data_IF_898988396679
#
_entry.id   IF_898988396679
#
_cell.length_a   1.000
_cell.length_b   1.000
_cell.length_c   1.000
_cell.angle_alpha   90.00
_cell.angle_beta   90.00
_cell.angle_gamma   90.00
#
_symmetry.space_group_name_H-M   'P 1'
#
loop_
_entity.id
_entity.type
_entity.pdbx_description
1 polymer ?
#
# COMPACT_ATOMS: atom_id res chain seq x y z
N UNK A 1 29.20 -33.08 -32.59
CA UNK A 1 28.16 -33.81 -32.34
C UNK A 1 28.46 -33.63 -30.56
N UNK A 2 26.99 -33.02 -30.37
CA UNK A 2 26.95 -32.72 -28.86
C UNK A 2 26.19 -33.87 -28.26
N UNK A 3 26.75 -34.26 -27.00
CA UNK A 3 26.55 -35.69 -26.33
C UNK A 3 25.21 -35.31 -26.39
N UNK A 4 24.34 -36.75 -25.48
CA UNK A 4 23.28 -37.14 -25.46
C UNK A 4 22.66 -36.79 -24.10
N UNK A 5 24.52 -36.89 -23.19
CA UNK A 5 23.73 -36.32 -21.93
C UNK A 5 23.73 -34.64 -22.03
N UNK A 6 24.48 -34.21 -22.87
CA UNK A 6 24.47 -32.93 -22.58
C UNK A 6 23.12 -32.15 -23.25
N UNK A 7 22.40 -32.84 -23.84
CA UNK A 7 21.07 -32.25 -24.23
C UNK A 7 20.00 -32.95 -23.10
N UNK A 8 20.11 -33.75 -22.23
CA UNK A 8 19.35 -34.68 -21.40
C UNK A 8 19.50 -33.36 -19.89
N UNK A 9 20.40 -32.75 -19.59
CA UNK A 9 20.77 -31.79 -18.90
C UNK A 9 20.55 -30.67 -19.34
N UNK A 10 20.31 -29.86 -21.05
CA UNK A 10 19.82 -29.03 -20.66
C UNK A 10 18.34 -28.56 -21.33
N UNK A 11 17.95 -29.61 -21.73
CA UNK A 11 16.30 -29.82 -21.22
C UNK A 11 15.79 -29.91 -20.10
N UNK A 12 16.42 -30.81 -18.85
CA UNK A 12 15.99 -30.85 -17.47
C UNK A 12 16.03 -29.55 -16.94
N UNK A 13 17.43 -28.73 -17.36
CA UNK A 13 17.62 -27.20 -16.85
C UNK A 13 16.20 -26.43 -17.66
N UNK A 14 16.26 -26.29 -18.53
CA UNK A 14 14.69 -25.30 -19.39
C UNK A 14 13.51 -25.43 -18.38
N UNK A 15 13.24 -26.80 -18.43
CA UNK A 15 11.75 -27.02 -17.53
C UNK A 15 11.62 -26.91 -16.57
N UNK A 16 12.80 -26.93 -15.78
CA UNK A 16 12.75 -26.04 -14.53
C UNK A 16 12.97 -25.19 -14.65
N UNK A 17 13.22 -24.10 -15.41
CA UNK A 17 13.55 -22.82 -15.13
C UNK A 17 11.93 -22.45 -15.46
N UNK A 18 11.17 -22.69 -16.94
CA UNK A 18 9.78 -22.63 -17.29
C UNK A 18 8.67 -22.36 -15.81
N UNK A 19 8.88 -23.87 -15.44
CA UNK A 19 8.42 -24.40 -14.45
C UNK A 19 8.78 -22.83 -12.95
N UNK A 20 9.51 -22.53 -12.78
CA UNK A 20 10.13 -21.42 -11.95
C UNK A 20 9.70 -20.40 -12.16
N UNK A 21 9.53 -19.87 -13.57
CA UNK A 21 9.14 -18.90 -14.14
C UNK A 21 7.26 -18.83 -14.06
N UNK A 22 6.59 -19.76 -14.46
CA UNK A 22 5.41 -20.27 -14.12
C UNK A 22 4.80 -20.10 -12.70
N UNK A 23 5.36 -20.21 -11.94
CA UNK A 23 5.29 -20.54 -10.58
C UNK A 23 5.54 -18.94 -9.75
N UNK A 24 6.36 -18.06 -10.60
CA UNK A 24 6.69 -16.54 -10.10
C UNK A 24 5.21 -15.68 -10.85
N UNK A 25 4.46 -16.22 -11.62
CA UNK A 25 3.89 -15.50 -12.17
C UNK A 25 2.31 -15.61 -12.13
N UNK A 26 2.18 -17.41 -11.46
CA UNK A 26 1.15 -17.41 -9.93
C UNK A 26 0.69 -16.41 -9.38
N UNK A 27 2.11 -16.62 -8.47
CA UNK A 27 2.47 -15.61 -7.59
C UNK A 27 1.87 -13.81 -7.38
N UNK A 28 2.67 -13.72 -8.81
CA UNK A 28 2.31 -12.71 -8.90
C UNK A 28 0.95 -11.96 -8.88
N UNK A 29 0.28 -12.75 -10.02
CA UNK A 29 -1.22 -12.87 -10.30
C UNK A 29 -1.68 -12.69 -8.60
N UNK A 30 -1.98 -14.02 -8.08
CA UNK A 30 -2.42 -14.18 -6.31
C UNK A 30 -2.16 -12.33 -6.08
N UNK A 31 -1.01 -12.58 -5.55
CA UNK A 31 -0.84 -11.16 -4.93
C UNK A 31 -1.96 -10.03 -5.57
N UNK A 32 -1.70 -9.90 -6.80
CA UNK A 32 -2.38 -9.18 -7.39
C UNK A 32 -4.08 -9.22 -7.46
N UNK A 33 -4.80 -10.10 -7.09
CA UNK A 33 -5.84 -10.05 -6.83
C UNK A 33 -6.38 -9.72 -5.11
N UNK A 34 -5.23 -10.46 -4.79
CA UNK A 34 -5.39 -9.95 -2.92
C UNK A 34 -5.33 -8.45 -2.80
N UNK A 35 -4.67 -7.99 -3.68
CA UNK A 35 -4.50 -6.68 -3.61
C UNK A 35 -6.03 -5.82 -3.78
N UNK A 36 -5.91 -6.45 -5.12
CA UNK A 36 -7.73 -5.19 -5.54
C UNK A 36 -8.44 -5.94 -4.83
N UNK A 37 -9.04 -7.32 -3.86
CA UNK A 37 -10.02 -7.31 -2.86
C UNK A 37 -9.53 -6.84 -2.22
N UNK A 38 -9.01 -6.16 -1.07
CA UNK A 38 -8.40 -5.15 -0.58
C UNK A 38 -8.68 -3.77 -0.88
N UNK A 39 -8.06 -3.39 -1.88
CA UNK A 39 -8.65 -2.21 -2.42
C UNK A 39 -9.82 -2.24 -2.37
N UNK A 40 -10.85 -3.00 -3.23
CA UNK A 40 -12.18 -2.88 -3.30
C UNK A 40 -13.12 -3.07 -2.30
N UNK A 41 -12.68 -3.45 -0.98
CA UNK A 41 -12.94 -3.82 0.26
C UNK A 41 -13.26 -2.20 1.01
N UNK A 42 -11.65 -1.54 0.56
CA UNK A 42 -11.64 -0.12 1.01
C UNK A 42 -12.20 0.81 0.36
N UNK A 43 -12.63 0.70 -1.01
CA UNK A 43 -13.85 1.36 -1.54
C UNK A 43 -14.94 1.46 -0.97
N UNK A 44 -15.08 0.51 -0.41
CA UNK A 44 -16.81 -0.18 0.13
C UNK A 44 -16.92 0.53 1.61
N UNK A 45 -15.89 0.84 2.19
CA UNK A 45 -15.75 1.16 3.85
C UNK A 45 -17.07 3.20 3.54
N UNK A 46 -18.21 3.35 4.15
CA UNK A 46 -18.19 4.58 4.15
C UNK A 46 -17.61 6.32 4.49
N UNK A 47 -16.55 5.78 5.17
CA UNK A 47 -15.66 6.51 5.60
C UNK A 47 -14.88 7.24 4.97
N UNK A 48 -14.45 5.69 3.89
CA UNK A 48 -13.21 6.13 3.34
C UNK A 48 -14.15 6.58 1.49
N UNK A 49 -15.00 6.41 1.46
CA UNK A 49 -16.00 6.94 0.06
C UNK A 49 -16.15 7.82 -0.02
N UNK A 50 -16.26 8.73 1.26
CA UNK A 50 -16.73 10.51 1.05
C UNK A 50 -14.93 10.90 1.04
N UNK A 51 -13.57 10.36 1.02
CA UNK A 51 -12.48 11.15 0.38
C UNK A 51 -12.20 10.41 -0.69
N UNK A 52 -12.16 9.30 -0.88
CA UNK A 52 -12.34 8.75 -2.61
C UNK A 52 -12.87 9.33 -3.58
N UNK A 53 -14.27 10.03 -3.05
CA UNK A 53 -14.65 10.46 -4.32
C UNK A 53 -14.33 12.14 -4.53
N UNK A 54 -13.43 12.49 -3.73
CA UNK A 54 -13.05 14.15 -3.53
C UNK A 54 -12.42 13.89 -4.81
N UNK A 55 -12.54 14.54 -5.96
CA UNK A 55 -11.93 14.65 -7.35
C UNK A 55 -10.71 15.08 -7.16
N UNK A 56 -9.78 14.73 -7.71
CA UNK A 56 -8.65 14.68 -8.23
C UNK A 56 -8.48 16.71 -9.16
N UNK A 57 -7.76 17.73 -8.09
CA UNK A 57 -7.77 18.96 -8.59
C UNK A 57 -7.20 19.12 -9.75
N UNK A 58 -7.56 20.46 -10.42
CA UNK A 58 -6.74 20.64 -11.81
C UNK A 58 -5.19 20.76 -11.34
N UNK A 59 -4.46 20.53 -12.18
CA UNK A 59 -3.08 20.55 -12.18
C UNK A 59 -2.37 21.68 -12.29
N UNK A 60 -1.63 22.24 -11.53
CA UNK A 60 -1.15 23.79 -11.19
C UNK A 60 -0.01 23.47 -10.30
N UNK A 61 0.81 25.04 -10.84
CA UNK A 61 2.17 24.91 -9.76
C UNK A 61 3.46 24.47 -10.79
N UNK A 62 4.20 24.76 -9.82
CA UNK A 62 5.49 23.65 -10.37
C UNK A 62 5.46 22.08 -10.57
N UNK A 63 6.26 21.65 -11.00
CA UNK A 63 6.28 20.34 -10.73
C UNK A 63 7.66 19.80 -9.73
N UNK A 64 7.12 18.89 -8.45
CA UNK A 64 7.82 18.53 -7.85
C UNK A 64 8.00 17.28 -7.26
N UNK A 65 8.71 16.79 -6.70
CA UNK A 65 8.73 15.60 -5.71
C UNK A 65 7.52 16.02 -4.46
N UNK A 66 6.72 15.28 -3.63
CA UNK A 66 6.53 15.29 -2.75
C UNK A 66 6.79 14.70 -1.70
N UNK A 67 7.21 15.09 -0.63
CA UNK A 67 7.24 15.27 1.10
C UNK A 67 6.85 15.53 2.17
N UNK A 68 5.88 14.62 3.21
CA UNK A 68 5.55 14.97 4.03
C UNK A 68 5.52 14.00 5.30
N UNK A 69 5.06 13.99 6.03
CA UNK A 69 5.60 13.39 7.71
C UNK A 69 5.09 13.80 8.47
N UNK A 70 4.05 12.94 9.76
CA UNK A 70 3.99 13.08 10.70
C UNK A 70 4.12 12.28 11.73
N UNK A 71 4.49 12.35 13.06
CA UNK A 71 4.20 11.79 14.23
C UNK A 71 2.72 10.96 14.75
N UNK A 72 2.71 10.26 15.31
CA UNK A 72 1.48 9.40 15.86
C UNK A 72 2.04 9.00 17.43
N UNK A 73 1.85 9.74 18.15
CA UNK A 73 1.95 9.07 19.58
C UNK A 73 0.89 7.19 19.47
N UNK A 74 1.17 5.77 19.86
CA UNK A 74 0.75 4.97 19.77
C UNK A 74 0.02 4.71 21.39
N UNK A 75 0.24 5.71 22.13
CA UNK A 75 -0.19 5.44 23.70
C UNK A 75 -1.82 6.23 23.56
N UNK A 76 -2.14 4.99 24.21
CA UNK A 76 -3.57 5.59 24.24
C UNK A 76 -4.92 4.47 23.73
N UNK A 77 -4.06 3.85 22.30
CA UNK A 77 -5.10 3.22 21.07
C UNK A 77 -4.71 1.87 22.02
N UNK A 78 -6.06 1.07 21.76
CA UNK A 78 -6.16 -0.27 22.23
C UNK A 78 -6.20 -1.11 21.38
N UNK A 79 -5.43 -0.63 20.42
CA UNK A 79 -4.77 -1.64 19.38
C UNK A 79 -3.10 -1.04 18.84
N UNK A 80 -2.23 -2.00 17.88
CA UNK A 80 -0.89 -1.85 17.42
C UNK A 80 -1.35 -0.68 16.29
N UNK A 81 -1.40 0.50 16.33
CA UNK A 81 -1.02 1.62 15.56
C UNK A 81 -0.53 1.32 13.99
N UNK A 82 0.65 0.88 14.24
CA UNK A 82 1.70 0.32 13.05
C UNK A 82 0.92 -0.86 12.42
N UNK A 83 0.39 -1.88 12.58
CA UNK A 83 -0.66 -3.16 12.37
C UNK A 83 -1.45 -2.76 11.53
N UNK A 84 -2.14 -1.45 12.28
CA UNK A 84 -3.32 -1.39 11.65
C UNK A 84 -3.32 -0.61 10.13
N UNK A 85 -2.16 0.57 10.40
CA UNK A 85 -1.87 0.84 8.88
C UNK A 85 -1.30 -0.18 7.72
N UNK A 86 -0.35 -0.76 7.97
CA UNK A 86 -0.12 -2.30 7.38
C UNK A 86 -0.96 -3.29 7.13
N UNK A 87 -1.89 -3.67 8.13
CA UNK A 87 -2.69 -4.75 7.73
C UNK A 87 -1.77 -5.92 7.48
N UNK A 88 -2.62 -7.18 7.16
CA UNK A 88 -2.39 -8.71 7.24
C UNK A 88 -1.46 -8.61 5.51
N UNK A 89 0.08 -9.25 5.74
CA UNK A 89 1.17 -8.98 4.60
C UNK A 89 1.29 -7.66 4.22
N UNK A 90 0.54 -6.22 4.38
CA UNK A 90 1.03 -5.01 4.54
C UNK A 90 -0.30 -4.64 3.44
N UNK A 91 -1.38 -5.62 2.93
CA UNK A 91 -2.23 -5.26 1.82
C UNK A 91 -3.05 -4.06 2.04
N UNK A 92 -3.30 -3.73 3.51
CA UNK A 92 -4.52 -1.76 4.44
C UNK A 92 -3.33 -0.87 3.52
N UNK A 93 -1.79 -1.10 4.07
CA UNK A 93 -0.77 0.00 3.37
C UNK A 93 -0.83 0.27 1.58
N UNK A 94 -0.44 -1.25 1.28
CA UNK A 94 -0.90 -1.22 -0.40
C UNK A 94 -1.76 -0.76 -0.92
N UNK A 95 -2.49 -1.01 -0.42
CA UNK A 95 -4.42 -0.44 -0.74
C UNK A 95 -4.18 1.13 -1.07
N UNK A 96 -3.95 1.63 0.33
CA UNK A 96 -4.18 3.06 0.35
C UNK A 96 -2.79 3.92 -0.56
N UNK A 97 -1.52 3.55 -0.90
CA UNK A 97 -0.80 3.40 -1.29
C UNK A 97 -1.13 3.24 -3.24
N UNK A 98 -2.03 2.50 -3.25
CA UNK A 98 -2.26 2.89 -5.12
C UNK A 98 -3.47 3.28 -5.18
N UNK A 99 -4.18 4.08 -4.13
CA UNK A 99 -5.68 4.64 -3.89
C UNK A 99 -5.03 6.15 -4.09
N UNK A 100 -3.82 6.69 -3.73
CA UNK A 100 -3.56 7.98 -3.52
C UNK A 100 -2.32 7.97 -4.29
N UNK A 101 -1.80 7.07 -5.23
CA UNK A 101 -0.66 7.43 -5.68
C UNK A 101 0.73 7.62 -5.35
N UNK A 102 0.82 7.23 -4.02
CA UNK A 102 1.97 7.64 -3.31
C UNK A 102 2.85 6.36 -2.62
N UNK A 103 4.23 7.25 -2.07
CA UNK A 103 4.67 5.69 -0.87
C UNK A 103 4.80 6.19 0.22
N UNK A 104 4.10 5.04 1.48
CA UNK A 104 4.30 5.02 3.07
C UNK A 104 5.28 4.49 3.44
N UNK A 105 5.96 4.97 4.26
CA UNK A 105 7.03 4.32 5.00
C UNK A 105 6.35 4.62 6.82
N UNK A 106 6.92 3.39 7.62
CA UNK A 106 6.16 3.95 8.93
C UNK A 106 7.58 3.20 9.90
N UNK A 107 8.45 4.01 10.54
CA UNK A 107 9.28 4.20 11.39
C UNK A 107 9.48 4.53 12.69
N UNK A 108 9.43 3.16 13.71
CA UNK A 108 9.71 3.66 15.24
C UNK A 108 10.72 4.78 15.48
N UNK A 109 10.44 6.12 15.80
CA UNK A 109 11.45 7.19 16.32
C UNK A 109 11.97 6.48 18.11
N UNK A 110 11.05 6.45 19.25
CA UNK A 110 11.16 6.38 20.13
C UNK A 110 9.79 5.28 20.86
N UNK A 111 9.97 5.08 21.68
CA UNK A 111 9.08 4.07 22.69
C UNK A 111 8.14 5.05 22.35
N UNK A 112 6.75 3.99 21.78
CA UNK A 112 5.33 4.96 21.70
C UNK A 112 5.26 5.89 20.60
N UNK A 113 6.43 5.97 19.85
CA UNK A 113 6.19 7.37 18.73
C UNK A 113 6.61 6.83 17.05
N UNK A 114 5.38 6.47 16.29
CA UNK A 114 5.12 5.83 15.31
C UNK A 114 5.05 7.37 14.18
N UNK A 115 6.34 7.11 13.45
CA UNK A 115 6.71 8.39 12.20
C UNK A 115 6.15 7.53 10.66
N UNK A 116 5.02 8.17 10.33
CA UNK A 116 4.49 8.23 8.79
C UNK A 116 5.09 8.96 7.80
N UNK A 117 5.68 8.82 6.76
CA UNK A 117 6.38 9.23 5.94
C UNK A 117 5.74 8.77 4.54
N UNK A 118 5.28 9.81 3.62
CA UNK A 118 4.35 9.87 2.68
C UNK A 118 5.14 10.66 1.88
N UNK A 119 5.81 9.82 0.58
CA UNK A 119 6.31 9.85 -0.66
C UNK A 119 5.73 10.25 -1.70
N UNK A 120 5.37 11.35 -2.95
CA UNK A 120 5.05 11.46 -3.90
C UNK A 120 5.97 11.25 -4.78
N UNK A 121 5.67 11.33 -6.36
CA UNK A 121 7.01 10.72 -7.71
C UNK A 121 6.64 12.80 -8.07
N UNK A 122 7.67 13.46 -8.81
CA UNK A 122 7.38 14.62 -9.27
C UNK A 122 5.91 14.90 -10.35
N UNK A 123 4.88 15.52 -9.69
CA UNK A 123 4.02 15.86 -10.29
C UNK A 123 3.56 17.11 -10.04
N UNK A 124 2.58 18.19 -10.81
CA UNK A 124 2.08 19.26 -9.87
C UNK A 124 2.03 19.25 -8.93
N UNK A 125 2.05 20.86 -8.00
CA UNK A 125 2.02 21.05 -7.03
C UNK A 125 0.91 20.60 -6.51
N UNK A 126 0.00 21.16 -6.96
CA UNK A 126 -1.47 21.15 -6.17
C UNK A 126 -1.96 19.46 -6.44
N UNK A 127 -1.60 18.52 -7.52
CA UNK A 127 -1.63 16.57 -7.43
C UNK A 127 -0.87 16.39 -6.46
N UNK A 128 0.28 16.98 -6.00
CA UNK A 128 1.38 16.27 -4.91
C UNK A 128 1.01 16.78 -3.93
N UNK A 129 -0.15 18.11 -3.13
CA UNK A 129 -0.05 18.45 -2.25
C UNK A 129 -1.65 17.34 -1.77
N UNK A 130 -2.73 16.92 -3.45
CA UNK A 130 -3.65 16.14 -2.81
C UNK A 130 -3.71 15.05 -2.62
N UNK A 131 -2.67 14.23 -3.12
CA UNK A 131 -1.96 12.91 -3.31
C UNK A 131 -1.56 12.72 -1.08
N UNK A 132 -1.01 13.62 -0.89
CA UNK A 132 -0.24 13.37 0.28
C UNK A 132 -1.17 13.39 1.78
N UNK A 133 -2.50 14.95 1.33
CA UNK A 133 -3.56 14.72 2.22
C UNK A 133 -4.43 13.65 1.91
N UNK A 134 -4.98 13.44 0.77
CA UNK A 134 -5.89 12.24 0.76
C UNK A 134 -5.12 10.64 1.63
N UNK A 135 -3.82 10.38 1.13
CA UNK A 135 -3.14 9.49 2.17
C UNK A 135 -3.40 9.51 3.49
N UNK A 136 -3.33 10.67 3.77
CA UNK A 136 -3.00 11.08 5.62
C UNK A 136 -4.41 10.82 5.72
N UNK A 137 -6.01 11.58 5.07
CA UNK A 137 -7.29 11.26 5.52
C UNK A 137 -7.62 9.93 5.51
N UNK A 138 -7.36 8.80 4.46
CA UNK A 138 -7.28 7.24 4.78
C UNK A 138 -6.81 6.88 5.55
N UNK A 139 -5.57 6.99 6.24
CA UNK A 139 -4.52 6.78 7.51
C UNK A 139 -5.67 7.20 8.66
N UNK A 140 -5.73 8.28 8.97
CA UNK A 140 -6.61 8.77 10.02
C UNK A 140 -7.71 7.95 10.45
N UNK A 141 -8.51 7.81 8.97
CA UNK A 141 -9.38 6.61 9.10
C UNK A 141 -9.53 5.29 9.81
N UNK A 142 -8.36 4.71 9.53
CA UNK A 142 -8.16 3.85 9.84
C UNK A 142 -7.72 3.49 11.26
N UNK A 143 -7.12 4.98 12.07
CA UNK A 143 -6.84 4.96 13.10
C UNK A 143 -8.29 5.68 14.17
N UNK A 144 -9.13 5.85 13.96
CA UNK A 144 -10.78 6.52 14.39
C UNK A 144 -10.44 5.49 15.43
N UNK A 145 -10.80 5.28 16.95
CA UNK A 145 -11.65 4.34 18.00
C UNK A 145 -13.25 5.18 17.60
N UNK A 146 -13.67 3.71 17.61
CA UNK A 146 -15.15 3.78 17.90
C UNK A 146 -15.63 4.41 18.98
N UNK A 147 -16.48 5.16 19.53
CA UNK A 147 -17.03 5.06 20.21
C UNK A 147 -17.58 3.94 21.29
N UNK A 148 -17.98 2.73 20.59
CA UNK A 148 -18.78 1.91 20.78
C UNK A 148 -17.24 0.84 21.23
N UNK A 149 -15.54 0.82 20.80
CA UNK A 149 -14.70 0.14 21.33
C UNK A 149 -15.09 -0.84 20.18
N UNK A 150 -15.62 -1.27 19.19
CA UNK A 150 -16.02 -1.92 18.13
C UNK A 150 -15.47 -1.61 17.03
N UNK A 151 -14.21 -2.76 16.35
CA UNK A 151 -14.06 -2.69 14.60
C UNK A 151 -15.60 -2.67 13.49
N UNK A 152 -15.48 -1.65 12.73
CA UNK A 152 -16.73 -1.83 11.96
C UNK A 152 -16.75 -3.19 11.19
N UNK A 153 -17.77 -4.07 11.82
CA UNK A 153 -17.79 -4.91 11.07
C UNK A 153 -18.27 -5.17 9.58
N UNK A 154 -17.97 -4.68 8.43
CA UNK A 154 -18.65 -4.72 7.22
C UNK A 154 -18.67 -6.32 7.05
#
# INVERSE_FOLDING_TARGET
MTSLSELSSTVKQADKDSTQQFIRQLTINAEEHILLHHVNKLLALPLFQNIIQIPTPEPSGEIKKGFAETCYSTAGFPYNVASRIIGPRGCTAKAIQALCGCSIQLNFIKDNLLQIQIFVQPDYESIVKFKIWRAFQLIYCLLRIDPSGEDMSG
#
